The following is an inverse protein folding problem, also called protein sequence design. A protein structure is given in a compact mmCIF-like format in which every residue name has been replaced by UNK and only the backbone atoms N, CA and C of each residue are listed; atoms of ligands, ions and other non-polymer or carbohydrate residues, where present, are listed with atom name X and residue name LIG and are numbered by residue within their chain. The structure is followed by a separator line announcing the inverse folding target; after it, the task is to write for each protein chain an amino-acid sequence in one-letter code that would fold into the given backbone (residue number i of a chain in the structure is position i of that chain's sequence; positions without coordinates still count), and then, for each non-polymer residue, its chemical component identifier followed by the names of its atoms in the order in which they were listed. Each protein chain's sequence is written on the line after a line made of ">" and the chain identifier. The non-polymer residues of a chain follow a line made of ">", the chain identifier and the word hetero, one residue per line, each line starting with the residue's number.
data_IF_829875076527
#
_entry.id   IF_829875076527
#
_cell.length_a   1.000
_cell.length_b   1.000
_cell.length_c   1.000
_cell.angle_alpha   90.00
_cell.angle_beta   90.00
_cell.angle_gamma   90.00
#
_symmetry.space_group_name_H-M   'P 1'
#
loop_
_entity.id
_entity.type
_entity.pdbx_description
1 polymer ?
#
# COMPACT_ATOMS: atom_id res chain seq x y z
N UNK A 1 18.79 -3.55 -45.16
CA UNK A 1 19.04 -2.78 -43.63
C UNK A 1 18.26 -4.44 -42.85
N UNK A 2 19.13 -5.04 -42.55
CA UNK A 2 18.57 -5.80 -41.05
C UNK A 2 17.79 -5.33 -40.08
N UNK A 3 16.44 -5.84 -39.61
CA UNK A 3 16.10 -4.94 -38.50
C UNK A 3 17.11 -5.47 -37.52
N UNK A 4 16.46 -4.60 -36.08
CA UNK A 4 17.32 -4.98 -34.76
C UNK A 4 16.36 -6.30 -34.20
N UNK A 5 17.39 -7.49 -34.79
CA UNK A 5 16.38 -8.90 -33.68
C UNK A 5 16.53 -8.52 -32.55
N UNK A 6 15.19 -8.19 -31.56
CA UNK A 6 16.04 -8.61 -29.59
C UNK A 6 15.51 -9.52 -29.53
N UNK A 7 17.28 -9.58 -28.85
CA UNK A 7 17.72 -10.55 -29.05
C UNK A 7 17.85 -11.37 -28.07
N UNK A 8 17.46 -10.55 -27.08
CA UNK A 8 17.10 -10.83 -25.39
C UNK A 8 15.39 -11.12 -24.96
N UNK A 9 15.48 -12.49 -24.85
CA UNK A 9 13.76 -13.11 -24.04
C UNK A 9 13.76 -12.32 -22.71
N UNK A 10 14.60 -11.91 -21.77
CA UNK A 10 14.71 -11.58 -20.51
C UNK A 10 14.02 -10.15 -20.58
N UNK A 11 14.03 -9.44 -21.66
CA UNK A 11 13.21 -7.99 -22.03
C UNK A 11 11.82 -7.92 -22.51
N UNK A 12 11.45 -8.84 -22.57
CA UNK A 12 9.80 -9.52 -22.72
C UNK A 12 9.37 -9.32 -21.75
N UNK A 13 9.96 -10.02 -20.32
CA UNK A 13 10.03 -9.80 -18.79
C UNK A 13 9.86 -8.65 -18.24
N UNK A 14 10.22 -7.67 -18.13
CA UNK A 14 9.98 -6.80 -17.81
C UNK A 14 8.39 -6.19 -17.72
N UNK A 15 7.41 -6.33 -18.95
CA UNK A 15 6.24 -5.39 -19.32
C UNK A 15 5.74 -6.34 -18.80
N UNK A 16 5.48 -7.74 -17.78
CA UNK A 16 4.73 -8.33 -17.12
C UNK A 16 4.72 -8.24 -16.02
N UNK A 17 3.68 -8.48 -15.03
CA UNK A 17 3.27 -7.98 -14.21
C UNK A 17 3.94 -9.01 -13.24
N UNK A 18 4.24 -10.23 -13.47
CA UNK A 18 5.37 -10.99 -13.18
C UNK A 18 6.47 -10.54 -12.82
N UNK A 19 6.95 -10.19 -13.91
CA UNK A 19 8.51 -9.71 -14.06
C UNK A 19 9.01 -8.15 -13.17
N UNK A 20 7.73 -7.87 -13.09
CA UNK A 20 7.62 -6.21 -12.23
C UNK A 20 7.78 -6.90 -11.06
N UNK A 21 7.25 -7.74 -10.40
CA UNK A 21 7.31 -8.15 -9.09
C UNK A 21 8.49 -8.99 -9.01
N UNK A 22 9.14 -10.01 -9.98
CA UNK A 22 10.19 -11.08 -9.52
C UNK A 22 11.38 -9.69 -8.80
N UNK A 23 11.36 -8.62 -9.34
CA UNK A 23 12.82 -7.47 -8.69
C UNK A 23 11.88 -7.37 -7.59
N UNK A 24 10.86 -7.79 -6.92
CA UNK A 24 10.35 -7.59 -5.20
C UNK A 24 10.58 -8.32 -4.57
N UNK A 25 10.86 -9.40 -4.93
CA UNK A 25 10.84 -10.84 -3.94
C UNK A 25 11.99 -10.37 -3.33
N UNK A 26 11.86 -10.98 -1.65
CA UNK A 26 12.73 -10.90 -0.63
C UNK A 26 13.05 -9.50 -0.45
N UNK A 27 12.50 -8.69 -0.83
CA UNK A 27 12.60 -7.20 -0.67
C UNK A 27 11.43 -6.67 0.74
N UNK A 28 11.28 -5.95 1.16
CA UNK A 28 10.30 -5.14 2.01
C UNK A 28 9.61 -3.84 1.08
N UNK A 29 7.82 -4.54 1.09
CA UNK A 29 7.60 -4.05 0.73
C UNK A 29 6.27 -3.20 1.34
N UNK A 30 6.25 -1.96 0.70
CA UNK A 30 4.37 -0.94 1.31
C UNK A 30 3.26 -1.08 0.07
N UNK A 31 2.48 -1.86 0.90
CA UNK A 31 0.86 -2.76 -0.01
C UNK A 31 -0.04 -1.66 0.47
N UNK A 32 -0.78 -1.10 -0.26
CA UNK A 32 -1.93 -0.48 0.15
C UNK A 32 -3.11 -1.34 -0.50
N UNK A 33 -4.01 -1.38 -0.10
CA UNK A 33 -5.49 -2.80 0.00
C UNK A 33 -6.61 -2.04 -0.23
N UNK A 34 -7.36 -2.51 -0.97
CA UNK A 34 -8.71 -1.91 -1.25
C UNK A 34 -9.26 -1.62 -0.24
N UNK A 35 -9.52 -2.14 1.18
CA UNK A 35 -10.23 -1.76 2.14
C UNK A 35 -9.42 -0.45 2.87
N UNK A 36 -8.68 0.03 2.23
CA UNK A 36 -7.66 1.29 3.10
C UNK A 36 -6.59 0.81 3.59
N UNK A 37 -6.33 -0.70 4.11
CA UNK A 37 -5.51 -0.76 5.06
C UNK A 37 -3.68 -0.66 4.03
N UNK A 38 -2.91 -0.09 5.10
CA UNK A 38 -1.56 -0.28 4.37
C UNK A 38 -0.56 -1.44 5.38
N UNK A 39 -0.35 -2.65 4.69
CA UNK A 39 0.81 -3.26 5.03
C UNK A 39 2.32 -3.11 4.69
N UNK A 40 3.19 -3.48 5.66
CA UNK A 40 4.22 -3.65 5.33
C UNK A 40 5.01 -5.06 5.22
N UNK A 41 5.54 -5.42 4.54
CA UNK A 41 6.55 -6.93 5.16
C UNK A 41 7.19 -7.25 3.91
N UNK A 42 7.89 -8.87 3.89
CA UNK A 42 8.84 -8.87 3.18
C UNK A 42 8.19 -10.00 2.08
N UNK A 43 8.42 -9.43 0.57
CA UNK A 43 7.93 -10.35 -0.37
C UNK A 43 8.22 -12.02 -0.27
N UNK A 44 7.44 -13.25 -0.24
CA UNK A 44 8.40 -13.97 -0.10
C UNK A 44 7.80 -14.84 -1.63
N UNK A 45 6.72 -14.64 -1.91
CA UNK A 45 6.19 -15.49 -2.81
C UNK A 45 4.82 -14.76 -3.54
N UNK A 46 4.59 -14.96 -4.87
CA UNK A 46 3.92 -14.02 -5.72
C UNK A 46 3.24 -15.42 -7.01
N UNK A 47 2.48 -14.87 -7.52
CA UNK A 47 1.70 -15.60 -8.51
C UNK A 47 1.73 -14.55 -9.34
N UNK A 48 1.04 -14.94 -10.88
CA UNK A 48 0.85 -14.23 -12.05
C UNK A 48 -0.41 -13.35 -11.78
N UNK A 49 -1.31 -13.30 -10.61
CA UNK A 49 -3.07 -12.76 -10.36
C UNK A 49 -2.36 -11.76 -9.14
N UNK A 50 -1.04 -11.37 -9.03
CA UNK A 50 -0.61 -10.64 -7.64
C UNK A 50 -0.79 -11.28 -6.54
N UNK A 51 -1.52 -12.49 -6.19
CA UNK A 51 -1.74 -13.02 -4.93
C UNK A 51 -0.33 -12.94 -3.97
N UNK A 52 0.03 -12.23 -2.81
CA UNK A 52 1.37 -12.23 -2.41
C UNK A 52 1.03 -13.14 -1.25
N UNK A 53 2.34 -13.56 -0.83
CA UNK A 53 2.49 -14.12 0.52
C UNK A 53 3.65 -13.72 1.09
N UNK A 54 3.28 -12.70 2.15
CA UNK A 54 4.48 -11.78 2.89
C UNK A 54 5.00 -11.88 4.07
N UNK A 55 5.91 -12.32 4.81
CA UNK A 55 6.34 -12.41 6.22
C UNK A 55 6.93 -11.33 7.05
N UNK A 56 6.86 -11.30 8.59
CA UNK A 56 6.99 -9.96 9.48
C UNK A 56 6.11 -8.62 9.10
N UNK A 57 5.33 -9.36 8.88
CA UNK A 57 3.98 -8.47 7.92
C UNK A 57 3.35 -7.12 8.82
N UNK A 58 3.19 -6.22 9.40
CA UNK A 58 2.96 -5.36 9.99
C UNK A 58 1.93 -4.30 9.27
N UNK A 59 0.33 -4.03 9.88
CA UNK A 59 -0.51 -3.34 9.30
C UNK A 59 0.10 -1.80 9.94
N UNK A 60 0.01 -1.12 9.53
CA UNK A 60 0.02 0.82 10.15
C UNK A 60 -1.27 1.26 9.62
N UNK A 61 -1.57 2.04 10.48
CA UNK A 61 -2.22 2.81 10.93
C UNK A 61 -1.62 4.31 10.61
N UNK A 62 -2.50 5.02 9.81
CA UNK A 62 -2.07 6.46 10.08
C UNK A 62 -3.26 7.57 10.09
N UNK A 63 -2.74 8.23 10.81
CA UNK A 63 -4.00 9.50 11.26
C UNK A 63 -3.12 10.71 10.93
N UNK A 64 -3.76 11.82 10.95
CA UNK A 64 -3.59 13.16 10.10
C UNK A 64 -1.89 13.41 11.02
N UNK A 65 -1.92 13.20 12.11
CA UNK A 65 -0.45 13.30 13.20
C UNK A 65 0.00 12.20 13.76
N UNK A 66 -0.28 10.93 13.61
CA UNK A 66 -0.04 10.07 13.86
C UNK A 66 -0.10 8.59 13.82
N UNK A 67 0.81 8.14 14.20
CA UNK A 67 0.90 6.47 13.21
C UNK A 67 0.37 5.41 14.84
N UNK A 68 0.42 4.33 13.96
CA UNK A 68 0.60 2.66 14.93
C UNK A 68 0.84 1.80 13.87
N UNK A 69 1.30 0.46 14.48
CA UNK A 69 1.67 -0.66 13.84
C UNK A 69 1.04 -1.59 14.62
N UNK A 70 0.75 -2.69 13.85
CA UNK A 70 0.31 -3.79 14.85
C UNK A 70 0.63 -4.96 13.41
N UNK A 71 1.55 -5.75 14.57
CA UNK A 71 2.05 -7.08 13.97
C UNK A 71 1.00 -8.19 13.38
N UNK A 72 1.34 -8.85 12.41
CA UNK A 72 0.35 -9.90 11.38
C UNK A 72 1.00 -10.80 10.97
N UNK A 73 2.39 -10.87 11.01
CA UNK A 73 3.48 -11.87 11.09
C UNK A 73 3.64 -12.56 9.61
N UNK A 74 2.97 -13.75 9.27
CA UNK A 74 2.59 -14.18 7.85
C UNK A 74 1.60 -13.37 7.26
N UNK A 75 1.27 -13.01 5.80
CA UNK A 75 0.18 -12.59 5.22
C UNK A 75 -0.04 -12.98 4.21
N UNK A 76 -1.26 -13.41 4.00
CA UNK A 76 -1.56 -14.04 2.15
C UNK A 76 -2.89 -12.93 1.75
N UNK A 77 -2.17 -12.29 1.00
CA UNK A 77 -3.12 -11.14 -0.04
C UNK A 77 -3.60 -11.74 -1.45
N UNK A 78 -4.85 -11.61 -1.54
CA UNK A 78 -5.69 -12.14 -2.66
C UNK A 78 -5.20 -10.32 -3.51
N UNK A 79 -4.62 -10.85 -4.91
CA UNK A 79 -4.59 -10.29 -5.66
C UNK A 79 -5.37 -8.87 -6.19
N UNK A 80 -6.57 -9.26 -6.22
CA UNK A 80 -7.73 -8.28 -6.72
C UNK A 80 -7.94 -7.42 -5.82
N UNK A 81 -7.71 -7.37 -4.28
CA UNK A 81 -7.39 -6.10 -3.01
C UNK A 81 -6.27 -5.63 -3.50
N UNK A 82 -5.12 -5.73 -3.86
CA UNK A 82 -4.09 -4.92 -4.09
C UNK A 82 -4.14 -3.35 -4.83
N UNK A 83 -4.23 -2.69 -4.10
CA UNK A 83 -4.36 -1.45 -5.05
C UNK A 83 -2.71 -0.11 -5.77
N UNK A 84 -2.23 -0.64 -4.75
CA UNK A 84 -0.61 -0.47 -5.31
C UNK A 84 0.46 -0.92 -4.45
N UNK A 85 1.54 -1.51 -4.69
CA UNK A 85 2.37 -1.93 -4.16
C UNK A 85 3.96 -1.31 -4.07
N UNK A 86 5.20 -0.87 -3.03
CA UNK A 86 6.07 -0.42 -3.71
C UNK A 86 7.61 -1.09 -2.92
N UNK A 87 8.50 -1.14 -3.28
CA UNK A 87 9.55 -1.28 -2.21
C UNK A 87 9.86 -0.46 -1.08
N UNK A 88 10.30 -0.71 -0.15
CA UNK A 88 10.41 0.20 0.80
C UNK A 88 12.41 0.37 1.14
N UNK A 89 12.77 1.27 0.43
CA UNK A 89 13.94 1.28 1.09
C UNK A 89 14.03 2.61 1.31
N UNK A 90 15.40 2.67 2.87
CA UNK A 90 15.89 3.81 3.59
C UNK A 90 16.97 4.12 3.27
N UNK A 91 17.50 4.90 2.83
CA UNK A 91 18.73 5.60 2.68
C UNK A 91 19.64 5.60 4.14
N UNK A 92 20.16 5.16 5.04
CA UNK A 92 20.61 4.95 6.15
C UNK A 92 21.74 6.56 6.35
N UNK A 93 21.39 7.70 7.10
CA UNK A 93 22.11 9.19 7.03
C UNK A 93 23.78 8.48 7.48
N UNK A 94 24.34 9.01 6.31
CA UNK A 94 25.81 8.90 5.96
C UNK A 94 26.07 7.55 5.73
N UNK A 95 25.60 7.19 5.24
CA UNK A 95 26.05 5.47 4.04
C UNK A 95 25.09 6.07 2.99
N UNK A 96 26.02 5.32 1.22
CA UNK A 96 25.37 4.68 0.10
C UNK A 96 24.79 3.70 0.36
N UNK A 97 23.95 3.31 1.15
CA UNK A 97 23.61 1.87 1.59
C UNK A 97 22.37 1.80 1.86
N UNK A 98 21.58 0.98 1.17
CA UNK A 98 20.10 0.69 1.21
C UNK A 98 19.72 -0.13 2.78
N UNK A 99 19.15 0.19 3.00
CA UNK A 99 18.57 -0.78 4.67
C UNK A 99 17.43 -0.95 4.26
N UNK A 100 16.49 -2.18 4.91
CA UNK A 100 15.63 -2.82 4.14
C UNK A 100 14.83 -2.77 6.27
N UNK A 101 15.28 -1.99 6.79
CA UNK A 101 14.82 -1.51 8.43
C UNK A 101 13.43 -1.20 8.36
N UNK A 102 13.02 -1.31 8.99
CA UNK A 102 10.84 -0.88 9.49
C UNK A 102 11.41 0.72 9.48
N UNK A 103 10.81 1.20 8.42
CA UNK A 103 11.44 2.96 7.98
C UNK A 103 9.98 3.00 9.19
N UNK A 104 11.03 4.02 10.34
CA UNK A 104 10.00 4.92 11.60
C UNK A 104 9.39 6.00 10.33
N UNK A 105 8.45 6.34 10.55
CA UNK A 105 8.07 7.61 9.62
C UNK A 105 8.06 8.91 10.54
N UNK A 106 8.31 8.93 11.81
CA UNK A 106 8.44 9.86 12.91
C UNK A 106 10.04 10.41 12.12
N UNK A 107 10.83 9.49 11.77
CA UNK A 107 12.23 10.25 11.52
C UNK A 107 12.05 10.84 10.26
N UNK A 108 11.33 10.69 9.09
CA UNK A 108 11.40 12.09 8.10
C UNK A 108 10.34 12.56 8.09
N UNK A 109 9.17 12.34 8.93
CA UNK A 109 8.18 13.25 9.41
C UNK A 109 7.97 13.59 10.64
N UNK A 110 8.82 14.55 11.13
CA UNK A 110 9.00 14.90 12.36
C UNK A 110 8.00 15.15 13.40
N UNK A 111 6.32 15.68 12.32
CA UNK A 111 5.38 15.60 12.72
C UNK A 111 3.95 15.07 13.33
N UNK A 112 4.80 13.44 12.66
CA UNK A 112 4.16 12.44 12.90
C UNK A 112 4.24 11.25 13.98
N UNK A 113 3.57 11.43 15.06
CA UNK A 113 3.98 10.67 16.27
C UNK A 113 3.19 9.24 16.35
N UNK A 114 4.50 8.28 17.34
CA UNK A 114 3.85 6.91 16.93
C UNK A 114 2.60 7.36 18.46
N UNK A 115 1.66 5.93 18.64
CA UNK A 115 0.73 6.19 19.67
C UNK A 115 0.26 4.48 19.95
N UNK A 116 0.06 4.56 20.28
CA UNK A 116 -0.83 2.94 20.81
C UNK A 116 -1.75 2.00 19.51
N UNK A 117 -2.12 1.10 19.10
CA UNK A 117 -2.25 1.02 17.91
C UNK A 117 -4.08 0.96 18.32
N UNK A 118 -4.63 0.56 19.54
CA UNK A 118 -6.01 0.79 19.73
C UNK A 118 -6.47 2.00 19.78
N UNK A 119 -5.64 3.12 20.55
CA UNK A 119 -5.77 4.78 20.12
C UNK A 119 -5.98 4.83 18.83
N UNK A 120 -4.93 4.93 17.84
CA UNK A 120 -4.90 4.51 16.02
C UNK A 120 -6.17 3.78 15.65
N UNK A 121 -6.67 3.03 16.14
CA UNK A 121 -8.12 2.66 15.45
C UNK A 121 -8.90 3.07 15.85
N UNK A 122 -8.99 3.29 16.97
CA UNK A 122 -10.51 4.48 17.61
C UNK A 122 -10.49 5.85 16.83
N UNK A 123 -9.09 6.42 16.46
CA UNK A 123 -9.07 7.79 15.69
C UNK A 123 -9.52 7.15 14.39
N UNK A 124 -9.11 6.38 13.99
CA UNK A 124 -9.42 5.86 12.07
C UNK A 124 -10.53 5.68 12.06
N UNK A 125 -11.18 5.07 12.93
CA UNK A 125 -12.75 4.34 12.84
C UNK A 125 -13.68 5.86 13.17
N UNK A 126 -13.40 6.43 13.75
CA UNK A 126 -14.28 8.01 13.97
C UNK A 126 -14.36 8.95 12.52
N UNK A 127 -12.98 8.92 12.19
CA UNK A 127 -12.40 9.54 11.16
C UNK A 127 -12.78 8.75 9.31
N UNK A 128 -13.23 7.74 9.48
CA UNK A 128 -13.61 7.36 8.53
C UNK A 128 -15.34 7.20 8.46
N UNK A 129 -16.03 7.30 9.44
CA UNK A 129 -17.06 7.24 10.01
C UNK A 129 -17.66 8.74 9.35
N UNK A 130 -16.42 10.04 9.65
CA UNK A 130 -16.94 11.24 9.62
C UNK A 130 -16.99 11.25 8.12
N UNK A 131 -15.92 10.56 7.28
CA UNK A 131 -15.71 10.97 6.09
C UNK A 131 -16.79 10.32 5.39
N UNK A 132 -17.20 9.12 5.39
CA UNK A 132 -18.98 8.54 4.75
C UNK A 132 -19.82 9.10 5.10
N UNK A 133 -19.75 10.01 5.93
CA UNK A 133 -21.20 10.44 6.18
C UNK A 133 -20.94 12.40 5.14
N UNK A 134 -19.43 12.17 5.51
CA UNK A 134 -19.80 13.95 4.57
C UNK A 134 -19.98 13.18 2.74
N UNK A 135 -19.01 12.24 2.48
CA UNK A 135 -19.19 11.38 0.86
C UNK A 135 -20.86 11.31 0.66
N UNK A 136 -21.57 10.67 1.59
CA UNK A 136 -22.62 10.54 1.75
C UNK A 136 -23.57 12.06 0.71
N UNK A 137 -23.11 12.82 1.94
CA UNK A 137 -23.92 14.05 1.31
C UNK A 137 -23.61 14.80 0.36
N UNK A 138 -22.04 14.65 -0.12
CA UNK A 138 -21.63 15.43 -1.45
C UNK A 138 -22.55 14.51 -2.52
N UNK A 139 -22.28 12.75 -2.51
CA UNK A 139 -23.19 12.03 -3.53
C UNK A 139 -24.45 12.89 -3.78
N UNK A 140 -25.14 12.79 -2.87
CA UNK A 140 -26.40 13.00 -3.01
C UNK A 140 -26.90 13.97 -3.73
N UNK A 141 -25.93 15.61 -3.45
CA UNK A 141 -25.57 16.31 -3.91
C UNK A 141 -25.41 16.52 -5.99
N UNK A 142 -24.64 15.64 -5.61
CA UNK A 142 -24.04 15.67 -7.16
C UNK A 142 -24.77 15.16 -8.03
N UNK A 143 -25.19 13.71 -7.34
CA UNK A 143 -26.42 13.00 -8.10
C UNK A 143 -27.70 14.23 -8.46
N UNK A 144 -28.28 14.55 -7.60
CA UNK A 144 -29.08 15.58 -7.87
C UNK A 144 -28.76 17.19 -9.14
N UNK A 145 -27.73 17.08 -9.50
CA UNK A 145 -27.24 17.75 -10.35
C UNK A 145 -26.67 17.19 -11.62
N UNK A 146 -26.89 15.89 -11.56
CA UNK A 146 -26.68 14.87 -12.61
C UNK A 146 -25.08 14.09 -12.93
N UNK A 147 -24.37 14.43 -11.86
CA UNK A 147 -23.32 13.65 -11.85
C UNK A 147 -23.19 12.38 -11.53
N UNK A 148 -22.60 11.18 -12.25
CA UNK A 148 -22.56 9.50 -11.82
C UNK A 148 -21.42 10.35 -10.85
N UNK A 149 -22.08 9.18 -9.68
CA UNK A 149 -21.07 9.00 -8.56
C UNK A 149 -21.39 7.37 -8.37
N UNK A 150 -20.63 7.18 -8.81
CA UNK A 150 -20.22 5.35 -9.02
C UNK A 150 -19.34 5.10 -7.61
N UNK A 151 -20.14 4.48 -6.61
CA UNK A 151 -19.26 3.79 -5.30
C UNK A 151 -19.42 2.59 -5.35
N UNK A 152 -18.37 2.33 -5.70
CA UNK A 152 -17.82 0.85 -5.28
C UNK A 152 -17.49 -0.02 -3.92
N UNK A 153 -18.40 -0.64 -3.68
CA UNK A 153 -18.18 -1.22 -1.72
C UNK A 153 -16.89 -1.80 -1.79
N UNK A 154 -16.16 -1.21 -0.74
CA UNK A 154 -14.42 -1.47 -1.04
C UNK A 154 -13.54 -1.04 -1.69
N UNK A 155 -14.18 0.47 -1.98
CA UNK A 155 -13.24 1.59 -2.15
C UNK A 155 -12.48 2.50 -1.53
N UNK A 156 -12.25 1.80 0.22
CA UNK A 156 -11.96 2.31 0.97
C UNK A 156 -10.93 3.33 0.65
N UNK A 157 -9.78 3.06 0.08
CA UNK A 157 -8.82 3.20 -0.25
C UNK A 157 -9.08 4.93 -1.24
N UNK A 158 -9.77 5.05 -0.99
CA UNK A 158 -9.95 6.67 -2.13
C UNK A 158 -10.73 7.53 -1.02
N UNK A 159 -10.96 7.33 0.29
CA UNK A 159 -11.00 8.08 1.15
C UNK A 159 -9.83 8.22 2.22
N UNK A 160 -8.92 8.23 2.19
CA UNK A 160 -7.33 8.14 3.02
C UNK A 160 -6.60 9.58 3.01
#
# INVERSE_FOLDING_TARGET
>A
MSSPEISDPALLTFFTTSGSLLDCVDKRLIIVLRDGKTLLGVLRSYDQYANLVLQDTIERLYTETTYADIAKGIYLIRGENVVLLGELVRLSPGTNLLSQDLLKPDEILPKLRRINPKEALAIQNRDQATKARIEKKRNRILASMGFSVDHIEGDDYLLK
#
